data_IF_265554608495
#
_entry.id   IF_265554608495
#
_cell.length_a   1.000
_cell.length_b   1.000
_cell.length_c   1.000
_cell.angle_alpha   90.00
_cell.angle_beta   90.00
_cell.angle_gamma   90.00
#
_symmetry.space_group_name_H-M   'P 1'
#
loop_
_entity.id
_entity.type
_entity.pdbx_description
1 polymer ?
#
# COMPACT_ATOMS: atom_id res chain seq x y z
N UNK A 1 -18.21 -11.28 -4.12
CA UNK A 1 -16.91 -11.39 -3.60
C UNK A 1 -17.51 -13.13 -3.00
N UNK A 2 -16.55 -14.68 -3.50
CA UNK A 2 -16.87 -15.77 -2.77
C UNK A 2 -16.04 -15.80 -2.23
N UNK A 3 -15.94 -16.39 -0.73
CA UNK A 3 -15.28 -16.90 0.07
C UNK A 3 -15.57 -18.44 0.54
N UNK A 4 -14.27 -18.86 1.17
CA UNK A 4 -14.23 -20.07 1.69
C UNK A 4 -14.22 -20.24 3.01
N UNK A 5 -14.81 -21.16 3.87
CA UNK A 5 -14.94 -21.72 5.29
C UNK A 5 -14.75 -23.02 5.46
N UNK A 6 -14.29 -23.50 6.53
CA UNK A 6 -15.08 -24.82 6.76
C UNK A 6 -16.38 -24.99 7.46
N UNK A 7 -16.99 -25.83 6.97
CA UNK A 7 -18.48 -25.96 8.04
C UNK A 7 -18.09 -27.30 9.46
N UNK A 8 -18.12 -26.45 10.40
CA UNK A 8 -17.13 -26.94 11.71
C UNK A 8 -17.91 -28.20 12.31
N UNK A 9 -19.27 -28.36 11.74
CA UNK A 9 -19.69 -29.50 12.27
C UNK A 9 -20.00 -30.87 11.84
N UNK A 10 -19.74 -30.66 10.01
CA UNK A 10 -20.30 -31.21 9.03
C UNK A 10 -19.13 -31.57 8.58
N UNK A 11 -17.84 -30.64 8.74
CA UNK A 11 -16.14 -31.08 8.77
C UNK A 11 -16.05 -30.83 6.46
N UNK A 12 -16.99 -29.99 6.05
CA UNK A 12 -16.65 -29.79 4.48
C UNK A 12 -16.68 -28.33 4.34
N UNK A 13 -16.26 -28.45 3.08
CA UNK A 13 -15.45 -26.90 2.42
C UNK A 13 -17.55 -26.38 2.10
N UNK A 14 -17.33 -24.86 2.40
CA UNK A 14 -18.26 -24.24 1.93
C UNK A 14 -17.64 -23.01 1.55
N UNK A 15 -18.58 -22.33 0.12
CA UNK A 15 -18.44 -21.32 -0.70
C UNK A 15 -19.23 -20.57 -0.58
N UNK A 16 -19.85 -19.43 -0.22
CA UNK A 16 -20.02 -18.05 0.26
C UNK A 16 -20.26 -17.33 -0.84
N UNK A 17 -21.31 -16.78 -1.12
CA UNK A 17 -21.11 -15.40 -2.31
C UNK A 17 -21.34 -13.86 -1.13
N UNK A 18 -20.89 -13.11 -1.38
CA UNK A 18 -21.47 -12.02 -0.93
C UNK A 18 -21.23 -10.94 -2.46
N UNK A 19 -22.37 -10.65 -2.78
CA UNK A 19 -22.67 -9.46 -3.98
C UNK A 19 -22.72 -8.39 -3.26
N UNK A 20 -22.52 -8.10 -2.13
CA UNK A 20 -22.19 -6.67 -1.88
C UNK A 20 -21.46 -5.74 -0.96
N UNK A 21 -21.70 -4.83 -0.16
CA UNK A 21 -20.76 -3.83 0.58
C UNK A 21 -20.22 -4.38 1.52
N UNK A 22 -21.03 -5.73 2.03
CA UNK A 22 -20.81 -5.96 3.50
C UNK A 22 -20.23 -7.21 2.98
N UNK A 23 -18.98 -7.32 2.87
CA UNK A 23 -18.20 -8.66 2.92
C UNK A 23 -17.28 -8.98 4.35
N UNK A 24 -17.39 -10.32 5.21
CA UNK A 24 -17.05 -10.25 6.30
C UNK A 24 -15.55 -10.06 6.46
N UNK A 25 -15.19 -9.64 7.31
CA UNK A 25 -13.44 -10.37 7.93
C UNK A 25 -12.93 -11.25 7.22
N UNK A 26 -12.08 -11.23 6.28
CA UNK A 26 -11.32 -13.12 5.66
C UNK A 26 -10.19 -12.28 5.91
N UNK A 27 -9.23 -13.67 5.70
CA UNK A 27 -7.88 -13.80 5.33
C UNK A 27 -7.82 -14.37 3.62
N UNK A 28 -6.63 -13.68 3.01
CA UNK A 28 -6.69 -14.43 1.36
C UNK A 28 -4.83 -14.85 1.10
N UNK A 29 -5.22 -16.06 0.70
CA UNK A 29 -3.82 -16.63 0.32
C UNK A 29 -3.59 -16.38 -1.12
N UNK A 30 -2.12 -16.00 -0.65
CA UNK A 30 -1.08 -15.98 -1.81
C UNK A 30 -0.46 -16.90 -2.07
N UNK A 31 -0.42 -17.65 -3.23
CA UNK A 31 0.60 -18.83 -3.33
C UNK A 31 1.81 -18.82 -4.36
N UNK A 32 2.23 -20.01 -5.01
CA UNK A 32 2.11 -21.16 -6.21
C UNK A 32 1.89 -21.63 -6.89
N UNK A 33 1.10 -21.46 -8.19
CA UNK A 33 0.13 -22.56 -8.43
C UNK A 33 1.17 -23.87 -8.83
N UNK A 34 1.00 -25.02 -8.44
CA UNK A 34 1.44 -26.04 -8.64
C UNK A 34 0.69 -26.73 -10.24
N UNK A 35 0.71 -27.58 -10.78
CA UNK A 35 0.03 -28.22 -12.04
C UNK A 35 -1.57 -27.81 -11.88
N UNK A 36 -2.03 -27.71 -12.85
CA UNK A 36 -3.49 -27.42 -13.02
C UNK A 36 -4.28 -28.61 -12.58
N UNK A 37 -4.05 -29.97 -12.28
CA UNK A 37 -4.86 -31.15 -11.97
C UNK A 37 -4.17 -31.11 -10.27
N UNK A 38 -3.58 -30.21 -10.14
CA UNK A 38 -3.17 -30.48 -8.58
C UNK A 38 -3.55 -29.63 -7.70
N UNK A 39 -4.28 -28.05 -8.17
CA UNK A 39 -4.69 -27.35 -7.60
C UNK A 39 -6.31 -27.68 -7.15
N UNK A 40 -7.24 -26.95 -6.37
CA UNK A 40 -8.62 -27.64 -6.09
C UNK A 40 -9.08 -26.16 -6.83
N UNK A 41 -9.76 -26.16 -7.25
CA UNK A 41 -10.61 -25.24 -8.20
C UNK A 41 -12.01 -25.31 -7.90
N UNK A 42 -12.66 -24.00 -8.11
CA UNK A 42 -14.11 -24.14 -8.30
C UNK A 42 -15.41 -25.09 -8.02
N UNK A 43 -15.16 -25.91 -9.20
CA UNK A 43 -15.92 -27.11 -9.76
C UNK A 43 -15.90 -28.00 -8.74
N UNK A 44 -14.67 -28.33 -8.37
CA UNK A 44 -14.42 -29.17 -7.04
C UNK A 44 -15.16 -29.10 -5.58
N UNK A 45 -15.45 -27.77 -5.43
CA UNK A 45 -15.74 -27.59 -4.14
C UNK A 45 -17.10 -26.76 -4.57
N UNK A 46 -17.79 -26.36 -5.23
CA UNK A 46 -19.01 -25.76 -5.59
C UNK A 46 -20.43 -26.50 -4.86
N UNK A 47 -20.25 -27.81 -4.91
CA UNK A 47 -21.26 -28.61 -4.57
C UNK A 47 -21.28 -28.89 -2.81
N UNK A 48 -20.64 -28.56 -2.66
CA UNK A 48 -20.48 -28.42 -0.89
C UNK A 48 -20.37 -29.88 -0.24
N UNK A 49 -19.64 -30.82 -0.96
CA UNK A 49 -19.98 -31.91 -0.80
C UNK A 49 -18.34 -32.29 -0.39
N UNK A 50 -17.17 -31.30 -0.59
CA UNK A 50 -15.92 -32.24 -0.53
C UNK A 50 -15.10 -31.84 1.14
N UNK A 51 -15.24 -32.79 1.52
CA UNK A 51 -14.68 -32.98 3.28
C UNK A 51 -12.87 -32.78 3.22
N UNK A 52 -13.31 -31.69 4.52
CA UNK A 52 -12.08 -31.12 5.29
C UNK A 52 -10.90 -32.43 4.78
N UNK A 53 -10.64 -33.74 4.86
CA UNK A 53 -9.74 -34.61 4.97
C UNK A 53 -9.74 -35.10 3.51
N UNK A 54 -10.27 -34.35 2.66
CA UNK A 54 -9.92 -34.75 1.08
C UNK A 54 -8.76 -35.11 0.34
N UNK A 55 -8.17 -35.83 -0.27
CA UNK A 55 -6.58 -35.70 -0.23
C UNK A 55 -6.73 -36.19 -2.14
N UNK A 56 -7.70 -36.14 -2.54
CA UNK A 56 -7.80 -36.39 -4.20
C UNK A 56 -6.79 -35.36 -4.81
N UNK A 57 -6.86 -33.74 -4.23
CA UNK A 57 -5.67 -33.18 -5.06
C UNK A 57 -4.79 -32.60 -4.22
N UNK A 58 -2.87 -32.58 -4.52
CA UNK A 58 -2.35 -31.68 -3.21
C UNK A 58 -2.79 -30.44 -2.96
N UNK A 59 -3.72 -29.78 -3.91
CA UNK A 59 -3.77 -28.59 -3.22
C UNK A 59 -5.04 -28.35 -2.58
N UNK A 60 -5.41 -29.61 -1.66
CA UNK A 60 -6.17 -29.24 -0.63
C UNK A 60 -5.47 -29.45 0.98
N UNK A 61 -4.44 -29.15 0.58
CA UNK A 61 -3.16 -28.95 1.75
C UNK A 61 -2.96 -27.74 1.72
N UNK A 62 -3.23 -26.46 1.03
CA UNK A 62 -3.76 -25.16 0.57
C UNK A 62 -4.50 -24.75 1.83
N UNK A 63 -5.45 -25.33 1.18
CA UNK A 63 -7.05 -25.21 2.18
C UNK A 63 -6.88 -25.55 3.64
N UNK A 64 -6.33 -26.48 3.70
CA UNK A 64 -5.60 -26.78 5.34
C UNK A 64 -5.01 -26.21 5.98
N UNK A 65 -3.87 -25.61 5.24
CA UNK A 65 -2.88 -25.03 5.87
C UNK A 65 -3.64 -23.17 6.29
N UNK A 66 -4.39 -22.80 5.01
CA UNK A 66 -5.17 -21.52 5.45
C UNK A 66 -6.02 -21.49 6.42
N UNK A 67 -6.70 -22.79 6.26
CA UNK A 67 -7.62 -22.58 7.92
C UNK A 67 -6.83 -22.52 9.07
N UNK A 68 -6.28 -23.46 8.76
CA UNK A 68 -5.20 -23.47 10.65
C UNK A 68 -4.78 -22.19 10.78
N UNK A 69 -4.34 -21.49 9.84
CA UNK A 69 -3.66 -19.84 9.94
C UNK A 69 -5.31 -19.06 10.22
N UNK A 70 -6.47 -19.25 9.34
CA UNK A 70 -7.07 -18.77 9.60
C UNK A 70 -7.85 -18.66 11.45
N UNK A 71 -8.33 -19.68 11.67
CA UNK A 71 -8.84 -20.01 12.93
C UNK A 71 -7.64 -19.62 14.15
N UNK A 72 -6.68 -19.43 14.34
CA UNK A 72 -5.33 -18.99 14.72
C UNK A 72 -5.48 -17.47 15.02
N UNK A 73 -6.07 -16.96 13.71
CA UNK A 73 -6.14 -15.37 13.73
C UNK A 73 -7.41 -15.01 14.21
N UNK A 74 -8.67 -15.95 14.58
CA UNK A 74 -9.71 -15.65 14.82
C UNK A 74 -10.92 -15.25 13.71
N UNK A 75 -10.45 -15.32 12.70
CA UNK A 75 -11.15 -15.51 11.41
C UNK A 75 -11.98 -16.98 11.10
N UNK A 76 -12.62 -16.51 9.96
CA UNK A 76 -13.97 -17.49 9.83
C UNK A 76 -13.73 -17.88 8.10
N UNK A 77 -13.21 -16.95 7.66
CA UNK A 77 -13.45 -17.02 6.10
C UNK A 77 -12.07 -16.52 5.13
N UNK A 78 -11.78 -17.29 4.38
CA UNK A 78 -10.74 -16.57 3.59
C UNK A 78 -11.18 -16.74 1.83
N UNK A 79 -9.86 -16.36 1.24
CA UNK A 79 -10.35 -16.44 0.10
C UNK A 79 -8.80 -17.11 -0.60
N UNK A 80 -9.18 -18.09 -1.91
CA UNK A 80 -8.04 -18.43 -2.76
C UNK A 80 -8.67 -18.59 -4.05
N UNK A 81 -7.51 -17.99 -4.72
CA UNK A 81 -8.13 -17.13 -6.26
C UNK A 81 -8.52 -18.85 -6.91
N UNK A 82 -7.61 -20.04 -7.14
CA UNK A 82 -7.88 -21.25 -7.34
C UNK A 82 -9.73 -21.49 -7.52
N UNK A 83 -10.35 -21.48 -6.26
CA UNK A 83 -11.29 -21.85 -5.79
C UNK A 83 -12.63 -21.45 -5.31
N UNK A 84 -12.23 -19.98 -5.32
CA UNK A 84 -13.36 -18.69 -5.03
C UNK A 84 -13.94 -17.78 -5.99
N UNK A 85 -12.57 -18.33 -7.46
CA UNK A 85 -13.33 -17.56 -9.12
C UNK A 85 -13.77 -18.97 -9.64
N UNK A 86 -14.98 -18.61 -10.42
CA UNK A 86 -15.37 -19.66 -11.18
C UNK A 86 -14.62 -19.20 -12.83
N UNK A 87 -13.68 -19.79 -12.93
CA UNK A 87 -12.05 -19.33 -13.98
C UNK A 87 -12.86 -19.58 -15.20
N UNK A 88 -14.07 -20.64 -15.22
CA UNK A 88 -15.16 -20.75 -16.26
C UNK A 88 -15.71 -20.00 -16.68
N UNK A 89 -16.17 -18.97 -16.04
CA UNK A 89 -16.54 -18.00 -16.35
C UNK A 89 -16.15 -16.54 -16.69
N UNK A 90 -16.07 -15.99 -17.81
CA UNK A 90 -15.44 -15.07 -18.36
C UNK A 90 -15.73 -14.09 -17.62
N UNK A 91 -16.85 -13.66 -17.97
CA UNK A 91 -17.60 -12.33 -16.88
C UNK A 91 -17.14 -11.82 -15.54
N UNK A 92 -17.25 -13.27 -14.37
CA UNK A 92 -16.62 -13.19 -13.16
C UNK A 92 -15.36 -13.07 -13.33
N UNK A 93 -14.08 -14.14 -14.21
CA UNK A 93 -12.95 -13.94 -13.99
C UNK A 93 -12.24 -12.00 -14.43
N UNK A 94 -12.81 -11.70 -15.32
CA UNK A 94 -12.82 -10.71 -15.57
C UNK A 94 -12.95 -9.88 -14.29
N UNK A 95 -13.92 -9.28 -14.07
CA UNK A 95 -14.33 -9.29 -13.05
C UNK A 95 -13.71 -9.13 -12.08
N UNK A 96 -13.43 -10.12 -11.37
CA UNK A 96 -12.39 -11.23 -10.22
C UNK A 96 -10.84 -10.36 -9.90
N UNK A 97 -10.24 -10.48 -11.62
CA UNK A 97 -8.76 -10.12 -11.93
C UNK A 97 -8.89 -8.45 -11.67
N UNK A 98 -9.79 -7.61 -11.79
CA UNK A 98 -10.37 -6.25 -11.92
C UNK A 98 -10.37 -6.04 -10.53
N UNK A 99 -10.39 -6.64 -9.58
CA UNK A 99 -11.15 -6.16 -8.11
C UNK A 99 -9.76 -6.95 -7.18
N UNK A 100 -9.39 -8.15 -7.96
CA UNK A 100 -8.26 -8.58 -7.03
C UNK A 100 -7.47 -7.82 -6.06
N UNK A 101 -6.94 -6.08 -6.49
CA UNK A 101 -5.67 -5.49 -5.92
C UNK A 101 -6.53 -5.32 -4.48
N UNK A 102 -7.61 -4.63 -4.92
CA UNK A 102 -8.81 -4.67 -3.93
C UNK A 102 -8.90 -4.85 -2.68
N UNK A 103 -9.27 -6.43 -3.20
CA UNK A 103 -9.68 -7.78 -2.27
C UNK A 103 -8.21 -8.12 -1.27
N UNK A 104 -7.09 -7.98 -1.65
CA UNK A 104 -5.90 -7.77 -1.38
C UNK A 104 -5.68 -6.52 -0.01
N UNK A 105 -6.17 -5.27 -0.53
CA UNK A 105 -5.79 -4.40 0.37
C UNK A 105 -6.75 -4.42 1.09
N UNK A 106 -7.92 -5.05 0.97
CA UNK A 106 -8.87 -5.61 2.54
C UNK A 106 -9.19 -6.45 2.82
N UNK A 107 -8.34 -7.68 3.12
CA UNK A 107 -7.95 -8.76 3.62
C UNK A 107 -7.42 -8.39 4.96
N UNK A 108 -7.90 -8.74 5.73
CA UNK A 108 -7.67 -8.77 7.22
C UNK A 108 -5.74 -9.52 7.50
N UNK A 109 -5.47 -10.73 6.62
CA UNK A 109 -4.63 -11.46 6.79
C UNK A 109 -4.16 -11.75 5.04
N UNK A 110 -2.96 -11.29 4.53
CA UNK A 110 -2.51 -12.17 3.82
C UNK A 110 -1.59 -13.12 3.85
N UNK A 111 -1.99 -15.02 4.09
CA UNK A 111 -0.99 -15.39 4.02
C UNK A 111 -0.26 -15.82 2.63
N UNK A 112 1.18 -15.80 2.85
CA UNK A 112 2.05 -16.43 1.58
C UNK A 112 2.37 -17.61 1.46
N UNK A 113 2.25 -19.03 1.22
CA UNK A 113 2.62 -19.84 0.82
C UNK A 113 3.35 -20.47 0.13
N UNK A 114 4.69 -20.61 0.49
CA UNK A 114 5.97 -20.69 -0.17
C UNK A 114 6.34 -22.26 -0.29
N UNK A 115 5.82 -23.02 -1.14
CA UNK A 115 5.79 -24.54 -1.59
C UNK A 115 7.22 -24.87 -1.77
N UNK A 116 7.91 -23.87 -2.30
CA UNK A 116 9.50 -23.95 -3.07
C UNK A 116 10.75 -23.49 -1.83
N UNK A 117 10.30 -23.33 -0.20
CA UNK A 117 10.78 -22.69 0.82
C UNK A 117 11.23 -23.96 1.75
N UNK A 118 11.98 -24.92 2.02
CA UNK A 118 12.03 -25.90 2.85
C UNK A 118 13.04 -24.81 4.06
N UNK A 119 12.57 -25.09 5.55
CA UNK A 119 13.09 -25.00 6.27
C UNK A 119 14.23 -26.04 6.86
N UNK A 120 14.13 -27.36 5.82
CA UNK A 120 15.01 -28.31 6.51
C UNK A 120 16.19 -28.48 5.27
N UNK A 121 15.76 -28.30 4.11
CA UNK A 121 16.37 -28.71 2.88
C UNK A 121 17.76 -27.72 2.43
N UNK A 122 19.10 -27.48 3.71
CA UNK A 122 19.99 -26.82 3.32
C UNK A 122 21.29 -27.73 4.25
N UNK A 123 22.04 -28.29 3.35
CA UNK A 123 23.78 -28.59 3.89
C UNK A 123 24.23 -27.62 4.10
N UNK A 124 24.62 -26.95 5.64
CA UNK A 124 25.58 -26.17 5.60
C UNK A 124 25.21 -25.04 6.30
N UNK A 125 25.08 -24.02 7.37
CA UNK A 125 25.75 -23.57 8.55
C UNK A 125 24.14 -22.78 9.12
N UNK A 126 24.19 -22.80 10.66
CA UNK A 126 22.61 -22.44 10.88
C UNK A 126 21.94 -21.31 10.75
N UNK A 127 22.30 -19.74 11.01
CA UNK A 127 21.44 -18.99 10.88
C UNK A 127 21.14 -18.03 9.90
N UNK A 128 21.15 -18.74 8.23
CA UNK A 128 20.97 -17.66 7.22
C UNK A 128 20.37 -18.81 5.96
N UNK A 129 20.01 -20.21 6.24
CA UNK A 129 19.57 -21.03 5.00
C UNK A 129 17.93 -20.61 4.40
N UNK A 130 16.88 -20.61 5.43
CA UNK A 130 15.90 -20.34 4.48
C UNK A 130 15.51 -19.39 3.78
N UNK A 131 16.47 -18.33 4.45
CA UNK A 131 16.43 -16.79 3.64
C UNK A 131 16.68 -17.09 2.62
N UNK A 132 18.41 -17.59 2.02
CA UNK A 132 18.36 -17.97 0.85
C UNK A 132 17.65 -18.08 -0.29
N UNK A 133 16.51 -19.45 0.46
CA UNK A 133 15.60 -20.49 -0.35
C UNK A 133 14.62 -19.47 -0.23
N UNK A 134 14.22 -18.89 0.51
CA UNK A 134 13.26 -17.18 0.05
C UNK A 134 13.44 -16.09 -0.58
N UNK A 135 14.93 -15.86 -0.79
CA UNK A 135 15.35 -14.78 -2.13
C UNK A 135 14.99 -15.52 -2.95
N UNK A 136 15.56 -17.17 -3.48
CA UNK A 136 15.28 -17.63 -4.85
C UNK A 136 13.42 -18.02 -4.95
N UNK A 137 12.59 -17.88 -3.82
CA UNK A 137 11.54 -18.31 -4.46
C UNK A 137 10.76 -17.99 -5.69
N UNK A 138 10.04 -18.88 -6.80
CA UNK A 138 9.79 -18.20 -7.54
C UNK A 138 8.13 -17.58 -7.46
N UNK A 139 7.70 -17.36 -5.79
CA UNK A 139 6.46 -16.54 -5.71
C UNK A 139 7.12 -14.87 -6.50
N UNK A 140 8.41 -14.50 -5.83
CA UNK A 140 8.71 -13.04 -6.47
C UNK A 140 9.28 -12.83 -7.66
N UNK A 141 8.62 -13.87 -8.80
CA UNK A 141 8.77 -13.83 -9.56
C UNK A 141 7.56 -14.40 -10.85
N UNK A 142 6.67 -14.02 -10.06
CA UNK A 142 5.10 -14.03 -10.63
C UNK A 142 4.82 -12.43 -10.63
N UNK A 143 4.92 -12.18 -11.48
CA UNK A 143 3.73 -10.95 -11.95
C UNK A 143 2.33 -10.45 -10.89
N UNK A 144 1.50 -11.57 -11.17
CA UNK A 144 0.76 -11.13 -9.68
C UNK A 144 0.80 -10.99 -8.44
N UNK A 145 2.21 -11.49 -8.16
CA UNK A 145 2.41 -11.96 -6.70
C UNK A 145 2.79 -10.32 -6.07
N UNK A 146 3.15 -9.10 -7.94
CA UNK A 146 3.33 -7.88 -6.59
C UNK A 146 2.57 -6.83 -6.26
N UNK A 147 1.20 -7.53 -6.82
CA UNK A 147 -0.33 -6.86 -6.13
C UNK A 147 -0.57 -7.75 -5.07
N UNK A 148 -0.17 -9.00 -4.98
CA UNK A 148 -0.39 -9.82 -3.27
C UNK A 148 0.96 -8.91 -2.25
N UNK A 149 1.92 -8.65 -2.63
CA UNK A 149 3.00 -8.27 -1.76
C UNK A 149 2.31 -6.92 -1.52
N UNK A 150 1.90 -5.69 -2.39
CA UNK A 150 1.82 -4.29 -1.88
C UNK A 150 0.84 -3.91 -1.65
N UNK A 151 -0.83 -4.77 -2.08
CA UNK A 151 -1.84 -3.98 -1.70
C UNK A 151 -2.05 -4.51 -0.41
N UNK A 152 -1.99 -5.52 0.32
CA UNK A 152 -2.02 -6.08 1.79
C UNK A 152 -1.60 -5.40 2.53
N UNK A 153 -2.13 -4.98 3.73
CA UNK A 153 -1.46 -4.14 4.82
C UNK A 153 -0.73 -4.94 5.64
N UNK A 154 -0.64 -6.39 5.72
CA UNK A 154 -0.79 -7.08 6.51
C UNK A 154 -0.06 -8.45 5.65
N UNK A 155 0.72 -9.11 5.27
CA UNK A 155 1.62 -9.79 4.57
C UNK A 155 2.47 -11.09 5.24
N UNK A 156 2.17 -12.70 5.66
CA UNK A 156 3.05 -12.80 6.26
C UNK A 156 3.23 -14.22 5.73
N UNK A 157 5.01 -14.75 5.89
CA UNK A 157 5.37 -15.71 4.73
C UNK A 157 5.72 -16.99 5.93
N UNK A 158 5.19 -18.26 4.54
CA UNK A 158 5.35 -19.42 5.14
C UNK A 158 6.00 -20.39 4.51
N UNK A 159 6.71 -21.45 5.21
CA UNK A 159 7.52 -22.26 4.30
C UNK A 159 6.69 -23.82 3.82
N UNK A 160 7.16 -24.29 3.32
CA UNK A 160 6.39 -25.60 2.47
C UNK A 160 6.27 -26.58 3.48
N UNK A 161 6.82 -26.17 4.65
CA UNK A 161 6.63 -26.79 6.47
C UNK A 161 5.23 -26.14 6.98
N UNK A 162 4.74 -25.05 6.51
CA UNK A 162 3.76 -24.62 7.51
C UNK A 162 4.10 -23.50 8.55
N UNK A 163 5.71 -23.46 8.79
CA UNK A 163 6.44 -22.70 9.92
C UNK A 163 6.36 -21.34 8.97
N UNK A 164 6.62 -20.36 10.08
CA UNK A 164 6.01 -18.67 9.45
C UNK A 164 7.75 -18.78 9.49
N UNK A 165 8.46 -17.41 8.70
CA UNK A 165 9.10 -17.13 8.02
C UNK A 165 9.40 -15.96 8.58
N UNK A 166 8.42 -14.59 7.85
CA UNK A 166 8.45 -13.69 8.87
C UNK A 166 6.99 -12.85 8.10
N UNK A 167 6.87 -11.56 8.65
CA UNK A 167 6.38 -10.74 8.41
C UNK A 167 6.68 -9.75 6.94
N UNK A 168 6.09 -9.17 6.20
CA UNK A 168 6.09 -7.82 5.93
C UNK A 168 7.55 -7.29 6.11
N UNK A 169 7.31 -6.79 7.08
CA UNK A 169 7.57 -5.42 7.89
C UNK A 169 8.79 -6.02 8.26
N UNK A 170 9.38 -7.17 9.30
CA UNK A 170 10.54 -7.99 9.35
C UNK A 170 11.55 -7.96 8.21
N UNK A 171 10.61 -8.77 7.00
CA UNK A 171 11.76 -9.00 5.83
C UNK A 171 11.55 -7.77 4.84
N UNK A 172 11.15 -6.19 4.80
CA UNK A 172 11.10 -5.58 4.82
C UNK A 172 12.51 -5.59 3.66
N UNK A 173 13.56 -5.33 4.49
CA UNK A 173 14.90 -5.30 3.47
C UNK A 173 15.55 -6.22 2.88
N UNK A 174 14.94 -7.74 2.99
CA UNK A 174 15.32 -9.32 2.41
C UNK A 174 14.42 -8.87 1.16
N UNK A 175 13.09 -8.38 1.38
CA UNK A 175 12.46 -8.29 -0.08
C UNK A 175 12.69 -7.37 -0.98
N UNK A 176 13.36 -5.85 0.06
CA UNK A 176 13.83 -4.91 -1.38
C UNK A 176 14.55 -5.16 -2.11
N UNK A 177 15.50 -6.03 -1.12
CA UNK A 177 16.60 -6.62 -2.36
C UNK A 177 16.61 -7.61 -3.43
N UNK A 178 15.45 -8.43 -2.83
CA UNK A 178 14.98 -9.24 -3.98
C UNK A 178 14.09 -8.63 -5.13
N UNK A 179 13.20 -7.53 -4.56
CA UNK A 179 12.19 -7.31 -5.62
C UNK A 179 12.72 -5.61 -6.03
N UNK A 180 13.50 -5.08 -5.50
CA UNK A 180 14.33 -3.67 -5.77
C UNK A 180 12.83 -2.69 -5.81
N UNK A 181 11.41 -3.23 -5.02
CA UNK A 181 10.59 -2.13 -4.01
C UNK A 181 11.25 -1.43 -3.07
N UNK A 182 10.94 -0.44 -2.66
CA UNK A 182 11.98 0.24 -1.74
C UNK A 182 10.90 0.50 -0.24
N UNK A 183 11.51 0.02 0.80
CA UNK A 183 10.93 -0.50 2.06
C UNK A 183 9.77 0.57 2.18
N UNK A 184 9.70 2.04 1.78
CA UNK A 184 8.53 2.88 2.03
C UNK A 184 7.26 2.11 1.64
N UNK A 185 7.34 1.83 0.26
CA UNK A 185 6.36 0.72 -0.82
C UNK A 185 5.51 -0.08 0.27
N UNK A 186 6.30 -1.05 0.44
CA UNK A 186 6.41 -2.40 1.45
C UNK A 186 5.80 -1.88 2.96
N UNK A 187 6.12 -0.92 3.10
CA UNK A 187 5.23 -0.18 4.59
C UNK A 187 4.14 0.07 4.05
N UNK A 188 3.32 0.59 3.31
CA UNK A 188 2.16 0.90 3.14
C UNK A 188 2.52 2.25 2.71
N UNK A 189 3.47 2.54 1.93
CA UNK A 189 3.19 4.44 1.45
C UNK A 189 2.31 3.75 0.04
N UNK A 190 1.92 4.69 0.25
CA UNK A 190 1.05 5.14 -1.31
C UNK A 190 1.58 4.94 -2.59
N UNK A 191 1.42 4.26 -3.26
CA UNK A 191 1.48 3.48 -4.56
C UNK A 191 2.05 4.94 -5.75
N UNK A 192 1.15 5.88 -5.09
CA UNK A 192 0.71 7.33 -6.49
C UNK A 192 2.08 7.74 -6.08
N UNK A 193 2.81 7.47 -5.05
CA UNK A 193 4.08 8.57 -4.52
C UNK A 193 5.63 8.19 -4.96
N UNK A 194 4.74 6.85 -6.00
CA UNK A 194 6.20 6.64 -6.82
C UNK A 194 5.81 6.49 -8.41
N UNK A 195 6.84 7.23 -8.56
CA UNK A 195 6.92 7.44 -10.63
C UNK A 195 6.51 6.28 -11.25
N UNK A 196 5.86 6.20 -12.54
CA UNK A 196 5.30 5.50 -13.65
C UNK A 196 6.30 4.30 -13.34
N UNK A 197 7.70 4.86 -13.65
CA UNK A 197 9.69 4.71 -13.98
C UNK A 197 9.41 3.07 -12.76
N UNK A 198 9.01 3.94 -11.83
CA UNK A 198 9.90 2.86 -10.50
C UNK A 198 8.72 2.04 -10.21
N UNK A 199 7.58 2.44 -10.43
CA UNK A 199 6.36 1.26 -10.38
C UNK A 199 6.25 0.02 -11.51
N UNK A 200 6.68 0.68 -12.70
CA UNK A 200 6.55 -0.30 -13.52
C UNK A 200 7.95 -1.31 -13.83
N UNK A 201 9.25 -0.22 -13.33
CA UNK A 201 10.66 -1.34 -12.61
C UNK A 201 10.00 -2.80 -11.73
N UNK A 202 9.21 -2.61 -10.73
CA UNK A 202 8.80 -3.24 -10.10
C UNK A 202 8.55 -4.75 -10.50
N UNK A 203 7.92 -4.61 -12.19
CA UNK A 203 7.84 -5.92 -12.80
C UNK A 203 8.43 -5.97 -13.70
N UNK A 204 9.58 -5.51 -13.74
CA UNK A 204 10.52 -6.47 -14.77
C UNK A 204 11.28 -7.50 -14.69
N UNK A 205 11.89 -8.25 -13.51
CA UNK A 205 12.19 -9.30 -12.95
C UNK A 205 11.38 -10.63 -12.83
N UNK A 206 10.34 -10.16 -13.24
CA UNK A 206 8.34 -11.05 -13.45
C UNK A 206 8.44 -11.82 -14.61
N UNK A 207 7.50 -12.99 -14.48
CA UNK A 207 7.10 -13.42 -15.37
C UNK A 207 6.04 -13.89 -15.23
N UNK A 208 4.60 -13.91 -16.36
CA UNK A 208 3.51 -14.47 -16.39
C UNK A 208 3.07 -15.27 -17.04
N UNK A 209 2.37 -16.56 -17.03
CA UNK A 209 2.17 -17.54 -17.88
C UNK A 209 1.66 -17.34 -18.73
N UNK A 210 0.55 -16.30 -18.84
CA UNK A 210 -0.94 -15.70 -19.74
C UNK A 210 -0.16 -13.97 -20.18
N UNK A 211 0.56 -14.27 -21.06
CA UNK A 211 0.90 -12.89 -22.04
C UNK A 211 0.19 -11.52 -21.80
N UNK A 212 -1.04 -11.54 -21.20
CA UNK A 212 -1.71 -10.11 -21.10
C UNK A 212 -2.03 -9.95 -19.56
N UNK A 213 -1.59 -10.73 -18.72
CA UNK A 213 -1.07 -10.94 -17.31
C UNK A 213 -0.10 -9.98 -17.29
N UNK A 214 1.17 -10.23 -17.86
CA UNK A 214 2.11 -8.77 -17.57
C UNK A 214 1.74 -7.11 -17.60
N UNK A 215 0.43 -6.75 -18.29
CA UNK A 215 0.07 -5.88 -17.86
C UNK A 215 -1.37 -5.69 -16.53
N UNK A 216 -2.36 -7.27 -16.63
CA UNK A 216 -3.46 -7.20 -15.75
C UNK A 216 -2.52 -7.19 -14.26
N UNK A 217 -1.87 -7.65 -14.29
CA UNK A 217 -1.63 -7.78 -12.85
C UNK A 217 -0.96 -6.08 -12.18
N UNK A 218 -0.95 -5.49 -12.84
CA UNK A 218 -0.49 -4.09 -13.01
C UNK A 218 -1.49 -2.88 -12.45
N UNK A 219 -2.81 -3.37 -13.00
CA UNK A 219 -4.30 -2.65 -12.99
C UNK A 219 -4.05 -1.59 -11.55
N UNK A 220 -4.08 -2.54 -10.65
CA UNK A 220 -4.52 -1.95 -8.96
C UNK A 220 -2.92 -1.36 -8.80
N UNK A 221 -1.79 -1.54 -9.44
CA UNK A 221 -0.54 -0.48 -9.10
C UNK A 221 -0.61 0.39 -9.33
N UNK A 222 -1.23 0.81 -10.55
CA UNK A 222 -1.56 2.04 -11.64
C UNK A 222 -2.81 2.76 -10.93
N UNK A 223 -4.05 1.93 -10.61
CA UNK A 223 -5.55 2.46 -10.38
C UNK A 223 -5.49 2.59 -11.61
N UNK A 224 -5.73 2.07 -12.71
CA UNK A 224 -6.34 2.31 -13.86
C UNK A 224 -7.44 0.89 -14.28
N UNK A 225 -8.36 1.44 -15.17
CA UNK A 225 -9.26 0.54 -15.94
C UNK A 225 -8.75 0.01 -16.75
N UNK A 226 -8.63 -1.35 -17.46
CA UNK A 226 -8.41 -2.12 -18.34
C UNK A 226 -9.24 -3.11 -18.77
N UNK A 227 -9.66 -3.15 -20.16
CA UNK A 227 -10.72 -4.18 -20.86
C UNK A 227 -9.65 -5.08 -20.60
N UNK A 228 -9.89 -6.17 -19.81
CA UNK A 228 -9.23 -7.66 -19.86
C UNK A 228 -9.66 -8.50 -21.20
N UNK A 229 -8.98 -8.94 -22.06
CA UNK A 229 -9.13 -9.75 -22.96
C UNK A 229 -7.87 -10.75 -23.49
N UNK A 230 -8.52 -12.07 -22.85
CA UNK A 230 -7.83 -13.24 -22.83
C UNK A 230 -7.95 -13.66 -24.61
N UNK A 231 -6.51 -14.08 -25.48
CA UNK A 231 -6.86 -14.46 -26.61
C UNK A 231 -5.78 -15.35 -27.11
N UNK A 232 -5.73 -16.21 -27.95
CA UNK A 232 -4.87 -17.22 -28.40
C UNK A 232 -3.90 -16.28 -28.68
N UNK A 233 -2.45 -17.00 -29.13
CA UNK A 233 -1.36 -15.95 -30.12
C UNK A 233 -0.31 -16.36 -29.88
N UNK A 234 0.37 -15.52 -30.10
CA UNK A 234 2.18 -15.17 -29.73
C UNK A 234 2.14 -14.51 -28.59
N UNK A 235 2.59 -15.03 -27.87
CA UNK A 235 3.53 -14.73 -26.70
C UNK A 235 3.98 -13.01 -26.74
N UNK A 236 4.81 -12.96 -27.15
CA UNK A 236 5.38 -11.61 -27.43
C UNK A 236 4.20 -10.83 -27.51
N UNK A 237 3.37 -10.97 -28.91
CA UNK A 237 2.53 -9.97 -29.58
C UNK A 237 1.30 -9.73 -28.73
N UNK A 238 1.39 -10.62 -27.59
CA UNK A 238 0.24 -10.44 -27.21
C UNK A 238 0.29 -9.99 -25.93
N UNK A 239 1.16 -10.19 -25.04
CA UNK A 239 2.26 -9.22 -24.32
C UNK A 239 2.53 -7.92 -24.23
N UNK A 240 3.04 -7.66 -25.27
CA UNK A 240 2.97 -6.19 -25.79
C UNK A 240 2.02 -5.26 -26.28
N UNK A 241 0.95 -6.61 -27.04
CA UNK A 241 -0.13 -5.38 -27.32
C UNK A 241 -1.12 -4.50 -25.57
N UNK A 242 -1.13 -5.76 -24.99
CA UNK A 242 -1.67 -5.32 -23.02
C UNK A 242 -0.51 -4.72 -22.89
N UNK A 243 0.46 -4.67 -23.05
CA UNK A 243 1.33 -3.57 -21.98
C UNK A 243 1.08 -2.05 -22.84
N UNK A 244 0.95 -1.90 -24.05
CA UNK A 244 0.19 -0.92 -25.02
C UNK A 244 -1.13 -0.25 -24.49
N UNK A 245 -1.57 -1.01 -24.02
CA UNK A 245 -2.79 -0.86 -23.63
C UNK A 245 -2.67 -0.15 -22.41
N UNK A 246 -2.17 -1.10 -21.72
CA UNK A 246 -2.03 -0.05 -19.96
C UNK A 246 -0.92 1.06 -19.94
N UNK A 247 -0.40 0.93 -20.86
CA UNK A 247 0.25 2.41 -20.78
C UNK A 247 -0.52 3.62 -21.09
N UNK A 248 -1.01 3.00 -22.31
CA UNK A 248 -2.44 4.11 -22.62
C UNK A 248 -3.44 4.21 -21.59
N UNK A 249 -3.70 4.19 -20.61
CA UNK A 249 -4.58 3.97 -19.88
C UNK A 249 -4.24 4.55 -18.87
N UNK A 250 -2.86 4.26 -18.37
CA UNK A 250 -2.00 5.21 -17.43
C UNK A 250 -2.04 6.44 -18.35
N UNK A 251 -1.77 6.86 -19.19
CA UNK A 251 -1.39 8.34 -19.80
C UNK A 251 -2.54 8.90 -20.05
N UNK A 252 -3.77 8.15 -20.33
CA UNK A 252 -4.99 8.67 -20.04
C UNK A 252 -5.90 9.52 -18.86
N UNK A 253 -5.61 8.43 -17.88
CA UNK A 253 -5.48 8.77 -16.26
C UNK A 253 -4.71 10.10 -15.71
N UNK A 254 -3.76 9.97 -16.44
CA UNK A 254 -2.78 11.05 -16.51
C UNK A 254 -3.38 12.49 -17.50
N UNK A 255 -4.03 12.89 -18.60
CA UNK A 255 -4.92 13.30 -18.82
C UNK A 255 -5.54 14.51 -17.99
N UNK A 256 -6.37 13.42 -17.54
CA UNK A 256 -7.56 13.87 -16.27
C UNK A 256 -6.44 14.49 -15.16
N UNK A 257 -5.31 14.15 -14.90
CA UNK A 257 -4.55 14.57 -13.77
C UNK A 257 -3.47 15.52 -14.67
N UNK A 258 -3.61 15.51 -15.74
CA UNK A 258 -2.49 17.04 -15.90
C UNK A 258 -3.23 18.35 -15.47
N UNK A 259 -4.10 18.47 -14.88
CA UNK A 259 -4.74 19.51 -14.01
C UNK A 259 -3.83 19.55 -12.44
N UNK A 260 -3.92 18.41 -11.98
CA UNK A 260 -2.76 18.32 -11.15
C UNK A 260 -1.01 17.80 -10.85
N UNK A 261 -0.37 18.18 -11.45
CA UNK A 261 0.78 17.40 -11.50
C UNK A 261 1.32 17.01 -10.35
N UNK A 262 1.27 15.43 -10.58
CA UNK A 262 1.94 14.47 -10.12
C UNK A 262 3.60 15.14 -9.22
N UNK A 263 3.35 15.89 -8.33
CA UNK A 263 4.67 16.39 -6.94
C UNK A 263 4.56 15.33 -5.93
N UNK A 264 5.24 14.14 -6.18
CA UNK A 264 5.82 13.56 -4.82
C UNK A 264 6.59 14.52 -3.65
N UNK A 265 5.91 14.78 -2.91
CA UNK A 265 5.97 16.00 -1.51
C UNK A 265 6.78 14.83 -0.26
N UNK A 266 7.37 15.70 0.47
CA UNK A 266 7.64 15.61 1.91
C UNK A 266 6.90 16.88 2.16
N UNK A 267 5.96 17.51 3.17
CA UNK A 267 5.09 18.12 3.15
C UNK A 267 4.54 18.87 1.81
N UNK A 268 5.01 19.89 1.71
CA UNK A 268 4.71 20.77 0.43
C UNK A 268 5.97 20.37 -0.32
N UNK A 269 6.79 20.10 0.11
CA UNK A 269 8.30 20.08 -0.84
C UNK A 269 8.20 19.06 -1.58
N UNK A 270 9.06 19.29 -2.68
CA UNK A 270 9.43 18.20 -4.03
C UNK A 270 10.22 17.17 -3.63
N UNK A 271 10.40 16.40 -3.72
CA UNK A 271 10.94 14.80 -3.19
C UNK A 271 11.91 14.94 -4.34
N UNK A 272 11.48 15.03 -5.51
CA UNK A 272 12.32 14.43 -6.90
C UNK A 272 13.93 15.39 -6.47
N UNK A 273 12.92 16.97 -6.31
CA UNK A 273 14.01 18.50 -5.98
C UNK A 273 14.98 17.60 -5.08
N UNK A 274 14.34 17.65 -3.75
CA UNK A 274 14.97 16.88 -2.63
C UNK A 274 16.08 15.98 -2.51
N UNK A 275 15.57 14.97 -3.61
CA UNK A 275 16.40 13.90 -3.94
C UNK A 275 17.93 13.96 -4.68
N UNK A 276 18.31 15.24 -5.34
CA UNK A 276 19.35 15.56 -6.04
C UNK A 276 19.94 16.49 -5.34
N UNK A 277 19.32 16.49 -4.29
CA UNK A 277 20.74 17.88 -3.26
C UNK A 277 22.11 16.91 -2.61
N UNK A 278 22.67 17.75 -3.20
CA UNK A 278 24.32 17.11 -2.37
C UNK A 278 23.78 16.93 -1.47
N UNK A 279 25.34 15.91 -0.53
CA UNK A 279 25.62 15.91 0.97
C UNK A 279 25.72 17.26 1.53
N UNK A 280 26.14 18.17 0.86
CA UNK A 280 26.44 19.58 1.29
C UNK A 280 25.20 20.51 1.70
N UNK A 281 24.42 20.36 0.83
CA UNK A 281 23.31 20.78 0.09
C UNK A 281 22.12 20.33 1.71
N UNK A 282 22.07 19.08 1.54
CA UNK A 282 21.43 18.46 2.52
C UNK A 282 21.79 19.31 4.17
N UNK A 283 23.24 19.31 4.43
CA UNK A 283 23.44 19.54 5.70
C UNK A 283 23.34 21.06 6.11
N UNK A 284 23.47 21.96 4.98
CA UNK A 284 22.85 23.49 4.91
C UNK A 284 21.12 23.77 5.18
N UNK A 285 20.84 22.53 4.15
CA UNK A 285 19.16 22.84 4.42
C UNK A 285 18.52 22.14 5.83
N UNK A 286 19.66 21.24 6.53
CA UNK A 286 19.37 21.16 8.05
C UNK A 286 19.47 22.02 8.90
N UNK A 287 20.40 23.03 8.44
CA UNK A 287 20.35 24.26 9.90
C UNK A 287 19.70 25.46 8.94
N UNK A 288 19.33 25.70 7.86
CA UNK A 288 17.91 26.34 7.46
C UNK A 288 16.63 26.03 8.49
N UNK A 289 16.50 24.81 7.84
CA UNK A 289 15.13 24.20 8.56
C UNK A 289 15.30 24.78 10.36
N UNK A 290 16.36 24.46 10.95
CA UNK A 290 16.51 24.99 12.22
C UNK A 290 16.37 26.08 12.64
N UNK A 291 16.89 27.13 11.83
CA UNK A 291 16.83 28.75 11.77
C UNK A 291 15.45 28.90 11.57
N UNK A 292 14.60 28.32 10.36
CA UNK A 292 12.94 28.55 10.41
C UNK A 292 12.48 27.84 11.18
N UNK A 293 12.77 26.85 12.40
CA UNK A 293 11.63 26.23 13.86
C UNK A 293 12.15 27.12 14.41
N UNK A 294 13.21 27.64 14.88
CA UNK A 294 13.56 29.07 15.97
C UNK A 294 13.01 30.52 15.17
N UNK A 295 12.69 30.68 14.52
CA UNK A 295 12.25 32.02 14.00
C UNK A 295 10.47 31.65 13.92
N UNK A 296 10.20 30.31 13.69
CA UNK A 296 8.52 29.93 13.94
C UNK A 296 8.14 29.95 15.41
N UNK A 297 9.20 29.52 16.41
CA UNK A 297 8.66 28.99 18.15
C UNK A 297 8.67 30.71 18.69
N UNK A 298 10.29 31.35 18.54
CA UNK A 298 10.80 32.23 19.10
C UNK A 298 10.54 33.69 18.54
N UNK A 299 10.66 34.16 17.40
CA UNK A 299 10.23 35.08 16.76
C UNK A 299 8.43 35.24 16.54
N UNK A 300 8.25 34.17 15.94
CA UNK A 300 6.73 34.41 15.53
C UNK A 300 6.27 34.98 16.65
N UNK A 301 6.05 34.32 17.59
CA UNK A 301 4.77 34.87 18.67
C UNK A 301 5.57 36.23 19.55
N UNK A 302 6.68 36.87 19.01
CA UNK A 302 7.25 38.36 19.81
C UNK A 302 6.33 38.96 18.42
N UNK A 303 6.32 39.15 17.52
CA UNK A 303 5.81 39.88 16.48
C UNK A 303 4.06 40.11 16.79
N UNK A 304 3.59 39.03 17.31
CA UNK A 304 1.79 39.33 17.81
C UNK A 304 2.03 39.82 19.04
N UNK A 305 3.00 39.72 19.83
CA UNK A 305 2.92 40.55 21.79
C UNK A 305 3.50 41.91 21.32
N UNK A 306 4.33 42.49 20.56
CA UNK A 306 4.37 44.23 20.40
C UNK A 306 3.36 44.61 19.41
N UNK A 307 2.35 44.30 18.54
CA UNK A 307 1.73 44.56 18.10
C UNK A 307 -0.15 45.04 18.34
N UNK A 308 0.13 45.13 19.48
CA UNK A 308 -1.54 44.82 20.39
C UNK A 308 -2.47 46.47 19.94
N UNK A 309 -1.45 47.53 19.00
CA UNK A 309 -2.33 48.37 18.58
C UNK A 309 -2.70 48.30 16.62
N UNK A 310 -1.94 47.32 16.45
CA UNK A 310 -2.17 47.87 14.56
C UNK A 310 -1.97 45.84 14.55
N UNK A 311 -3.37 45.41 14.32
CA UNK A 311 -3.56 43.76 14.23
C UNK A 311 -3.11 43.65 12.61
N UNK A 312 -2.13 42.95 12.72
CA UNK A 312 -1.46 42.11 11.57
C UNK A 312 -2.76 41.05 11.94
N UNK A 313 -3.18 40.70 10.90
CA UNK A 313 -4.47 40.22 10.61
C UNK A 313 -3.61 38.10 10.81
N UNK A 314 -4.71 37.11 11.60
CA UNK A 314 -3.46 35.89 11.44
C UNK A 314 -3.38 35.54 10.19
N UNK A 315 -4.46 35.86 9.15
CA UNK A 315 -4.43 35.91 7.83
C UNK A 315 -2.87 36.03 7.51
N UNK A 316 -2.34 37.10 7.80
CA UNK A 316 -0.97 37.63 6.96
C UNK A 316 0.40 37.27 8.00
N UNK A 317 -0.13 37.17 9.35
CA UNK A 317 0.93 36.02 9.58
C UNK A 317 1.22 34.45 9.27
N UNK A 318 0.03 33.46 8.97
CA UNK A 318 -0.03 32.61 8.19
C UNK A 318 0.63 32.86 6.91
N UNK A 319 0.61 34.04 6.14
CA UNK A 319 1.19 33.85 4.77
C UNK A 319 2.69 33.93 4.63
N UNK A 320 3.02 34.92 5.51
CA UNK A 320 4.56 35.23 6.35
C UNK A 320 5.16 33.68 6.97
N UNK A 321 4.58 32.80 7.58
CA UNK A 321 5.28 31.64 7.54
C UNK A 321 5.31 30.72 6.34
N UNK A 322 4.39 30.43 5.42
CA UNK A 322 4.34 29.65 4.35
C UNK A 322 5.40 30.43 3.47
N UNK A 323 5.52 32.09 3.06
CA UNK A 323 6.11 32.48 2.16
C UNK A 323 7.54 32.49 2.42
N UNK A 324 8.27 32.40 3.80
CA UNK A 324 9.27 31.94 4.41
C UNK A 324 9.77 30.56 3.86
N UNK A 325 8.90 29.59 4.46
CA UNK A 325 9.22 28.50 3.76
C UNK A 325 9.22 27.74 2.27
N UNK A 326 8.79 29.01 1.47
CA UNK A 326 8.98 28.86 0.26
C UNK A 326 10.48 29.41 0.05
N UNK A 327 10.50 30.64 0.16
CA UNK A 327 11.97 31.18 0.24
C UNK A 327 12.64 30.12 0.30
N UNK A 328 12.93 29.71 1.87
CA UNK A 328 13.95 28.57 1.92
C UNK A 328 14.37 27.55 1.45
N UNK A 329 12.96 27.06 0.75
CA UNK A 329 13.30 25.56 -0.21
C UNK A 329 13.78 26.21 -1.66
N UNK A 330 12.79 27.02 -1.88
CA UNK A 330 13.35 27.70 -3.37
C UNK A 330 15.42 28.11 -3.60
N UNK A 331 15.80 28.38 -2.29
CA UNK A 331 17.36 28.54 -2.30
C UNK A 331 18.18 27.03 -2.36
N UNK A 332 17.56 25.96 -2.31
CA UNK A 332 17.86 24.66 -3.14
C UNK A 332 17.16 24.50 -3.63
N UNK A 333 16.64 25.16 -4.84
CA UNK A 333 15.60 24.34 -6.06
C UNK A 333 14.97 23.54 -5.77
N UNK A 334 14.38 23.52 -4.55
CA UNK A 334 12.95 22.32 -4.15
C UNK A 334 11.92 23.33 -4.47
N UNK A 335 11.26 22.63 -5.11
CA UNK A 335 9.85 23.29 -5.55
C UNK A 335 8.67 23.08 -4.44
N UNK A 336 7.90 24.03 -4.06
CA UNK A 336 7.28 24.23 -2.60
C UNK A 336 5.75 24.87 -3.28
N UNK A 337 5.20 23.40 -2.91
CA UNK A 337 3.30 23.79 -2.83
C UNK A 337 2.31 23.52 -1.52
N UNK A 338 2.17 24.99 -1.23
CA UNK A 338 1.32 25.38 -0.32
C UNK A 338 0.20 24.43 -0.83
N UNK A 339 -0.81 23.48 0.16
CA UNK A 339 -1.79 22.70 -0.31
C UNK A 339 -2.98 23.66 0.04
N UNK A 340 -3.37 24.79 -0.84
CA UNK A 340 -4.61 25.71 -0.79
C UNK A 340 -5.90 24.91 -1.36
N UNK A 341 -5.32 23.92 -2.18
CA UNK A 341 -6.59 22.75 -3.03
C UNK A 341 -7.58 21.73 -1.95
N UNK A 342 -7.46 22.16 -0.85
CA UNK A 342 -7.95 20.74 -0.13
C UNK A 342 -9.04 20.85 0.54
N UNK A 343 -10.44 20.71 0.32
CA UNK A 343 -11.45 20.40 0.53
C UNK A 343 -12.29 19.04 0.29
N UNK A 344 -12.39 18.51 1.29
CA UNK A 344 -14.12 17.76 1.35
C UNK A 344 -14.01 17.16 3.09
N UNK A 345 -15.04 17.34 3.84
CA UNK A 345 -15.75 15.98 4.51
C UNK A 345 -15.52 16.28 5.98
N UNK A 346 -15.64 17.13 6.69
CA UNK A 346 -16.30 16.97 8.35
C UNK A 346 -17.20 18.09 8.41
N UNK A 347 -18.22 17.99 9.16
CA UNK A 347 -19.80 17.84 9.39
C UNK A 347 -19.29 18.08 11.54
N UNK A 348 -18.92 18.19 12.04
CA UNK A 348 -18.34 17.91 13.53
C UNK A 348 -17.61 17.78 14.66
N UNK A 349 -17.32 18.58 15.16
CA UNK A 349 -16.16 19.03 16.30
C UNK A 349 -15.93 17.83 17.45
N UNK A 350 -17.21 17.68 17.22
CA UNK A 350 -17.19 16.66 19.57
C UNK A 350 -16.59 15.40 19.33
N UNK A 351 -16.92 14.70 18.11
CA UNK A 351 -16.03 13.44 17.48
C UNK A 351 -14.64 13.47 17.82
N UNK A 352 -13.80 14.60 17.09
CA UNK A 352 -12.12 14.69 16.88
C UNK A 352 -12.03 15.40 18.54
N UNK A 353 -12.55 15.96 19.33
CA UNK A 353 -12.28 16.04 20.81
C UNK A 353 -12.70 15.24 21.76
N UNK A 354 -13.41 14.39 21.50
CA UNK A 354 -13.31 12.94 22.37
C UNK A 354 -12.36 11.84 22.03
N UNK A 355 -11.73 11.94 20.79
CA UNK A 355 -10.33 11.33 20.47
C UNK A 355 -9.33 11.42 20.77
N UNK A 356 -9.42 13.30 20.84
CA UNK A 356 -8.01 13.53 21.36
C UNK A 356 -7.64 13.37 22.93
N UNK A 357 -8.86 13.65 23.38
CA UNK A 357 -8.63 13.60 25.23
C UNK A 357 -8.79 12.38 26.01
N UNK A 358 -8.76 11.14 24.93
CA UNK A 358 -8.68 9.88 25.11
C UNK A 358 -7.44 9.83 25.39
N UNK A 359 -6.84 9.17 26.75
CA UNK A 359 -5.62 9.26 26.99
C UNK A 359 -5.09 7.96 26.90
N UNK A 360 -6.01 6.99 27.00
CA UNK A 360 -5.21 5.39 25.97
C UNK A 360 -5.05 5.14 24.76
N UNK A 361 -5.53 6.52 24.04
CA UNK A 361 -5.59 6.48 22.64
C UNK A 361 -3.84 6.80 21.75
N UNK A 362 -3.03 6.24 20.89
CA UNK A 362 -1.89 6.77 20.53
C UNK A 362 -1.58 7.73 20.36
N UNK A 363 -0.21 8.60 20.30
CA UNK A 363 -0.24 10.03 20.79
C UNK A 363 -0.60 10.47 18.92
N UNK A 364 -0.56 9.72 17.73
CA UNK A 364 -0.44 9.96 16.82
C UNK A 364 -2.28 10.05 16.49
N UNK A 365 -2.90 9.27 16.99
CA UNK A 365 -4.21 9.69 16.85
C UNK A 365 -5.18 10.52 17.83
N UNK A 366 -4.29 10.74 19.05
CA UNK A 366 -4.62 12.15 19.27
C UNK A 366 -3.90 13.25 18.98
N UNK A 367 -3.10 13.40 18.15
CA UNK A 367 -2.29 14.57 17.65
C UNK A 367 -3.51 14.92 15.97
N UNK A 368 -3.87 13.90 15.37
CA UNK A 368 -4.53 13.20 14.28
C UNK A 368 -6.34 14.43 14.86
N UNK A 369 -6.38 13.98 16.01
CA UNK A 369 -8.24 14.28 16.23
C UNK A 369 -8.53 16.07 16.53
N UNK A 370 -6.63 16.00 17.44
CA UNK A 370 -6.51 17.48 17.57
C UNK A 370 -6.52 18.60 16.39
N UNK A 371 -5.96 18.27 15.34
CA UNK A 371 -6.19 19.06 13.72
C UNK A 371 -7.01 18.91 13.36
N UNK A 372 -8.30 18.04 13.26
CA UNK A 372 -9.40 17.57 12.90
C UNK A 372 -10.94 18.32 13.91
N UNK A 373 -10.42 18.42 15.26
CA UNK A 373 -10.88 19.14 16.00
C UNK A 373 -10.70 20.87 16.03
N UNK A 374 -9.75 21.15 15.55
CA UNK A 374 -9.32 22.67 15.16
C UNK A 374 -9.62 23.19 13.76
N UNK A 375 -9.91 22.20 13.11
CA UNK A 375 -10.33 22.53 11.71
C UNK A 375 -11.54 22.69 11.59
N UNK A 376 -12.85 22.36 12.60
CA UNK A 376 -13.99 22.33 12.25
C UNK A 376 -14.33 24.12 13.28
N UNK A 377 -13.29 24.51 14.29
CA UNK A 377 -13.08 25.15 15.25
C UNK A 377 -12.87 26.69 13.87
N UNK A 378 -12.39 26.54 12.99
CA UNK A 378 -11.63 27.99 12.14
C UNK A 378 -12.82 27.89 10.69
N UNK A 379 -14.21 27.67 10.85
CA UNK A 379 -15.57 27.99 10.24
C UNK A 379 -14.91 28.72 8.96
N UNK A 380 -14.63 27.52 8.37
CA UNK A 380 -13.78 28.38 6.79
C UNK A 380 -13.04 29.31 6.41
N UNK A 381 -12.34 29.73 7.10
CA UNK A 381 -11.33 31.00 7.16
C UNK A 381 -10.18 30.23 6.65
N UNK A 382 -10.03 29.97 4.88
CA UNK A 382 -9.57 29.28 3.91
C UNK A 382 -8.35 29.68 3.95
N UNK A 383 -8.00 31.28 4.86
CA UNK A 383 -6.64 31.90 4.60
C UNK A 383 -5.37 31.56 5.48
N UNK A 384 -5.56 30.03 6.87
CA UNK A 384 -5.08 30.34 7.62
C UNK A 384 -3.99 28.84 7.16
N UNK A 385 -4.34 27.79 5.88
CA UNK A 385 -3.91 27.22 5.32
C UNK A 385 -1.81 27.36 5.29
N UNK A 386 -1.63 28.01 4.35
CA UNK A 386 -0.49 28.21 4.22
C UNK A 386 0.93 28.34 5.48
N UNK A 387 0.17 28.15 6.51
CA UNK A 387 1.03 28.36 7.75
C UNK A 387 0.98 27.19 8.11
N UNK A 388 0.02 26.36 8.51
CA UNK A 388 -0.23 24.99 8.59
C UNK A 388 0.49 23.68 7.75
N UNK A 389 0.21 23.99 6.67
CA UNK A 389 0.86 23.08 5.24
C UNK A 389 2.73 23.44 5.93
N UNK A 390 3.37 24.79 6.12
CA UNK A 390 4.92 25.04 6.26
C UNK A 390 5.12 24.30 7.51
N UNK A 391 4.54 24.34 9.08
CA UNK A 391 4.33 23.36 9.90
C UNK A 391 5.27 22.31 9.52
N UNK A 392 3.84 21.48 8.82
CA UNK A 392 3.47 19.85 8.67
C UNK A 392 4.85 20.11 8.03
N UNK A 393 5.21 20.54 6.75
CA UNK A 393 6.69 20.97 5.93
C UNK A 393 7.82 20.60 6.83
N UNK A 394 7.83 21.65 7.94
CA UNK A 394 9.15 21.57 8.73
C UNK A 394 9.27 19.98 9.51
N UNK A 395 7.83 19.82 9.98
CA UNK A 395 8.03 18.33 10.84
C UNK A 395 8.48 17.39 9.37
N UNK A 396 8.21 16.70 8.73
CA UNK A 396 8.26 16.39 7.77
C UNK A 396 10.01 16.22 7.29
N UNK A 397 10.23 17.09 6.59
CA UNK A 397 11.01 17.37 6.71
C UNK A 397 12.28 16.81 7.54
N UNK A 398 11.80 17.57 8.59
CA UNK A 398 12.83 17.24 10.02
C UNK A 398 12.71 15.58 10.00
N UNK A 399 11.76 15.00 9.82
CA UNK A 399 11.56 13.36 10.22
C UNK A 399 12.60 12.58 9.67
N UNK A 400 12.60 13.46 8.06
CA UNK A 400 12.74 12.40 6.86
C UNK A 400 14.60 13.05 6.92
N UNK A 401 14.92 14.04 7.17
CA UNK A 401 16.33 14.34 7.36
C UNK A 401 17.24 13.41 8.89
N UNK A 402 16.20 12.57 9.58
CA UNK A 402 16.60 11.77 10.71
C UNK A 402 16.47 12.61 12.09
N UNK A 403 16.78 14.04 11.73
CA UNK A 403 16.88 15.38 12.94
C UNK A 403 15.82 15.06 14.04
N UNK A 404 14.47 14.85 13.65
CA UNK A 404 13.39 14.69 14.74
C UNK A 404 13.09 12.77 14.56
N UNK A 405 12.64 12.03 15.99
CA UNK A 405 12.14 10.96 15.52
C UNK A 405 10.33 10.71 15.93
N UNK A 406 10.09 9.96 14.79
CA UNK A 406 8.53 10.37 14.81
C UNK A 406 8.06 9.72 16.09
#
# INVERSE_FOLDING_TARGET
MRLLRLDSVNLKWVLEDFPGPKVPLYAILSHTWGRDNDEVKFEDIEDGQREYNDTSKPGYEKLRFCLERVEEDGLRYFWIDTCCIKKSDSTELQRSLASMFYWYQRAARCYVFLSDVSIYEATGDSESKWQRAFSKSRWFKRGWALQELLAPNSVIFYSKEKNLLGDKIELATTIEVITKIPDPALRGLDLSRFSKEERLSWAKDRSTTVPEDAAYSLIGIFDVELHMLYAEGDYNKRKNAALRMLHKAIAEKNVDAEQLEDVIRIGGASWTDLSTLSHEQLVRLDTDLDEYRKWLLDGFPKQYNDRIGNAASLKELSQAAGKRMMELLANYGVRYEDLSDLEANMQSWKEPWIRYRNKSATAQARVQALVENRWYWTNKNEDVFTGIVAYRTLEDLMIWRGIWKK
#
